data_IF_395336880881
#
_entry.id   IF_395336880881
#
_cell.length_a   1.000
_cell.length_b   1.000
_cell.length_c   1.000
_cell.angle_alpha   90.00
_cell.angle_beta   90.00
_cell.angle_gamma   90.00
#
_symmetry.space_group_name_H-M   'P 1'
#
loop_
_entity.id
_entity.type
_entity.pdbx_description
1 polymer ?
#
# COMPACT_ATOMS: atom_id res chain seq x y z
N UNK A 1 166.94 -113.18 -59.64
CA UNK A 1 165.58 -112.67 -60.36
C UNK A 1 164.50 -112.92 -59.99
N UNK A 2 164.19 -113.40 -58.52
CA UNK A 2 163.39 -113.42 -57.65
C UNK A 2 163.21 -112.25 -56.90
N UNK A 3 164.15 -111.33 -56.33
CA UNK A 3 164.41 -110.26 -55.70
C UNK A 3 163.56 -108.77 -55.75
N UNK A 4 163.63 -108.99 -57.41
CA UNK A 4 162.91 -107.88 -58.13
C UNK A 4 161.09 -108.11 -58.42
N UNK A 5 160.90 -108.95 -58.40
CA UNK A 5 158.97 -109.44 -58.73
C UNK A 5 158.99 -109.15 -57.76
N UNK A 6 159.00 -109.51 -56.11
CA UNK A 6 158.46 -108.62 -54.72
C UNK A 6 158.24 -108.16 -54.65
N UNK A 7 159.68 -107.22 -54.66
CA UNK A 7 160.00 -105.99 -54.38
C UNK A 7 158.70 -104.83 -55.52
N UNK A 8 158.16 -105.27 -56.49
CA UNK A 8 157.23 -104.50 -57.30
C UNK A 8 155.82 -105.16 -57.57
N UNK A 9 155.49 -106.19 -56.62
CA UNK A 9 154.19 -106.96 -55.67
C UNK A 9 154.36 -106.10 -54.99
N UNK A 10 155.14 -105.84 -53.65
CA UNK A 10 154.57 -105.42 -52.42
C UNK A 10 154.60 -103.15 -53.16
N UNK A 11 154.91 -102.99 -53.73
CA UNK A 11 155.06 -101.12 -54.54
C UNK A 11 153.37 -101.23 -54.85
N UNK A 12 152.91 -101.88 -55.73
CA UNK A 12 151.79 -102.45 -56.11
C UNK A 12 150.42 -102.47 -55.67
N UNK A 13 151.33 -103.14 -54.28
CA UNK A 13 150.42 -103.42 -53.02
C UNK A 13 150.03 -102.16 -52.14
N UNK A 14 150.59 -101.89 -51.94
CA UNK A 14 151.42 -100.47 -51.23
C UNK A 14 150.52 -99.13 -51.86
N UNK A 15 151.01 -99.30 -53.20
CA UNK A 15 149.74 -98.41 -53.82
C UNK A 15 148.12 -98.44 -54.22
N UNK A 16 147.89 -99.61 -54.28
CA UNK A 16 146.70 -100.45 -54.08
C UNK A 16 146.24 -99.92 -52.64
N UNK A 17 146.84 -100.25 -51.60
CA UNK A 17 146.30 -99.97 -50.01
C UNK A 17 146.18 -98.29 -50.01
N UNK A 18 147.20 -97.44 -50.88
CA UNK A 18 146.71 -95.94 -50.53
C UNK A 18 145.92 -95.51 -51.53
N UNK A 19 145.53 -95.93 -52.49
CA UNK A 19 144.66 -95.51 -53.54
C UNK A 19 143.34 -96.04 -52.79
N UNK A 20 143.19 -97.33 -52.05
CA UNK A 20 142.02 -97.59 -51.38
C UNK A 20 141.62 -96.57 -50.32
N UNK A 21 142.67 -95.88 -49.15
CA UNK A 21 142.48 -94.86 -47.90
C UNK A 21 142.28 -94.19 -48.66
N UNK A 22 142.81 -93.27 -49.93
CA UNK A 22 142.15 -92.26 -50.39
C UNK A 22 140.90 -92.09 -50.74
N UNK A 23 140.11 -93.22 -51.67
CA UNK A 23 139.06 -93.44 -52.16
C UNK A 23 137.87 -93.33 -50.67
N UNK A 24 138.22 -94.12 -49.20
CA UNK A 24 137.99 -93.99 -47.91
C UNK A 24 138.04 -92.79 -47.62
N UNK A 25 139.01 -92.12 -47.55
CA UNK A 25 139.08 -90.85 -47.23
C UNK A 25 137.69 -89.79 -48.05
N UNK A 26 138.07 -89.95 -49.40
CA UNK A 26 137.18 -88.86 -50.03
C UNK A 26 135.73 -89.61 -50.04
N UNK A 27 135.61 -90.76 -50.01
CA UNK A 27 133.95 -91.03 -49.56
C UNK A 27 133.53 -90.39 -48.03
N UNK A 28 134.36 -90.21 -46.99
CA UNK A 28 133.97 -90.08 -45.83
C UNK A 28 133.88 -88.41 -46.36
N UNK A 29 135.15 -87.49 -46.79
CA UNK A 29 134.99 -86.01 -47.26
C UNK A 29 133.55 -86.04 -47.47
N UNK A 30 132.70 -86.78 -48.56
CA UNK A 30 131.78 -86.24 -49.03
C UNK A 30 130.11 -86.85 -48.81
N UNK A 31 130.81 -87.71 -47.63
CA UNK A 31 128.97 -88.09 -46.58
C UNK A 31 129.39 -86.70 -45.60
N UNK A 32 130.48 -86.16 -45.18
CA UNK A 32 130.82 -85.04 -44.04
C UNK A 32 130.06 -84.20 -45.00
N UNK A 33 130.56 -83.44 -46.29
CA UNK A 33 129.69 -82.29 -46.84
C UNK A 33 128.48 -82.44 -47.33
N UNK A 34 128.05 -83.50 -47.47
CA UNK A 34 126.59 -83.89 -47.57
C UNK A 34 125.95 -83.83 -46.26
N UNK A 35 126.40 -84.44 -45.42
CA UNK A 35 125.75 -83.97 -44.23
C UNK A 35 126.25 -82.62 -43.31
N UNK A 36 126.72 -81.83 -44.01
CA UNK A 36 126.75 -80.49 -43.37
C UNK A 36 126.37 -79.62 -44.31
N UNK A 37 126.17 -80.14 -45.96
CA UNK A 37 124.55 -79.84 -46.43
C UNK A 37 123.41 -79.93 -46.20
N UNK A 38 122.80 -80.99 -45.37
CA UNK A 38 121.97 -81.04 -44.95
C UNK A 38 121.61 -80.15 -43.45
N UNK A 39 122.48 -80.22 -42.61
CA UNK A 39 122.41 -79.41 -41.76
C UNK A 39 122.44 -77.79 -42.20
N UNK A 40 123.00 -77.44 -43.36
CA UNK A 40 123.01 -76.18 -43.27
C UNK A 40 121.24 -75.84 -43.70
N UNK A 41 120.83 -76.54 -44.58
CA UNK A 41 119.23 -76.66 -45.37
C UNK A 41 118.43 -76.73 -43.91
N UNK A 42 118.51 -77.49 -43.05
CA UNK A 42 117.65 -77.49 -41.73
C UNK A 42 117.73 -76.48 -40.83
N UNK A 43 118.84 -75.55 -40.99
CA UNK A 43 119.73 -73.97 -40.33
C UNK A 43 118.43 -72.96 -41.33
N UNK A 44 119.18 -72.87 -42.72
CA UNK A 44 118.48 -72.30 -43.51
C UNK A 44 116.84 -72.33 -43.39
N UNK A 45 116.22 -73.53 -42.80
CA UNK A 45 114.77 -74.07 -43.14
C UNK A 45 114.37 -73.09 -41.54
N UNK A 46 114.92 -73.52 -40.63
CA UNK A 46 114.26 -73.32 -38.72
C UNK A 46 114.23 -71.82 -39.09
N UNK A 47 115.11 -70.89 -39.89
CA UNK A 47 115.85 -69.60 -39.95
C UNK A 47 114.20 -68.94 -40.51
N UNK A 48 113.95 -69.24 -41.65
CA UNK A 48 113.20 -68.96 -41.94
C UNK A 48 111.12 -68.83 -41.30
N UNK A 49 111.63 -70.12 -40.66
CA UNK A 49 110.48 -70.32 -39.69
C UNK A 49 109.98 -69.38 -38.41
N UNK A 50 111.80 -68.87 -38.43
CA UNK A 50 111.96 -67.67 -36.88
C UNK A 50 111.23 -66.87 -37.87
N UNK A 51 111.75 -66.09 -38.31
CA UNK A 51 111.45 -65.11 -39.01
C UNK A 51 109.98 -64.73 -39.51
N UNK A 52 109.50 -65.72 -40.17
CA UNK A 52 107.85 -66.04 -39.83
C UNK A 52 106.81 -65.80 -38.80
N UNK A 53 107.06 -66.70 -37.88
CA UNK A 53 107.12 -66.65 -36.31
C UNK A 53 107.21 -65.43 -35.96
N UNK A 54 108.18 -64.73 -35.89
CA UNK A 54 108.40 -63.58 -35.64
C UNK A 54 107.21 -62.33 -36.37
N UNK A 55 107.35 -62.37 -37.49
CA UNK A 55 106.72 -61.47 -38.36
C UNK A 55 104.82 -61.85 -38.05
N UNK A 56 104.59 -62.86 -37.74
CA UNK A 56 102.71 -63.50 -37.13
C UNK A 56 102.86 -62.51 -35.99
N UNK A 57 103.94 -63.09 -34.84
CA UNK A 57 103.78 -62.34 -33.36
C UNK A 57 103.49 -60.56 -33.66
N UNK A 58 104.56 -60.11 -34.16
CA UNK A 58 104.36 -58.79 -34.24
C UNK A 58 102.78 -58.45 -34.65
N UNK A 59 102.29 -58.85 -35.63
CA UNK A 59 101.11 -58.66 -36.00
C UNK A 59 99.60 -59.08 -34.96
N UNK A 60 100.23 -60.40 -34.62
CA UNK A 60 99.52 -60.79 -33.24
C UNK A 60 99.82 -59.58 -32.26
N UNK A 61 100.16 -59.25 -31.99
CA UNK A 61 100.99 -57.89 -30.62
C UNK A 61 99.71 -57.01 -31.41
N UNK A 62 100.53 -56.12 -32.67
CA UNK A 62 99.58 -55.02 -32.66
C UNK A 62 98.11 -55.16 -32.90
N UNK A 63 97.61 -56.42 -33.67
CA UNK A 63 96.09 -56.41 -33.46
C UNK A 63 95.69 -56.76 -31.89
N UNK A 64 96.04 -57.64 -31.06
CA UNK A 64 95.58 -57.52 -29.71
C UNK A 64 95.74 -56.13 -28.85
N UNK A 65 96.58 -54.85 -29.41
CA UNK A 65 96.84 -53.64 -29.06
C UNK A 65 95.56 -52.94 -29.04
N UNK A 66 95.77 -53.13 -30.66
CA UNK A 66 94.05 -52.34 -31.46
C UNK A 66 93.04 -52.84 -30.75
N UNK A 67 92.78 -53.87 -30.44
CA UNK A 67 91.42 -54.64 -29.93
C UNK A 67 91.07 -54.18 -28.54
N UNK A 68 92.55 -54.17 -27.56
CA UNK A 68 92.20 -53.16 -26.16
C UNK A 68 92.00 -51.77 -26.27
N UNK A 69 92.88 -51.41 -27.12
CA UNK A 69 92.19 -49.88 -27.40
C UNK A 69 90.65 -49.58 -27.62
N UNK A 70 90.13 -50.21 -28.73
CA UNK A 70 88.97 -50.69 -29.12
C UNK A 70 87.66 -51.30 -27.80
N UNK A 71 88.53 -52.07 -27.16
CA UNK A 71 87.52 -52.56 -26.11
C UNK A 71 87.58 -51.57 -24.89
N UNK A 72 88.84 -50.61 -24.78
CA UNK A 72 88.81 -49.25 -23.39
C UNK A 72 87.89 -48.06 -24.03
N UNK A 73 87.66 -48.12 -24.80
CA UNK A 73 86.87 -47.01 -26.25
C UNK A 73 85.42 -47.75 -25.74
N UNK A 74 84.68 -48.91 -25.91
CA UNK A 74 83.51 -49.41 -25.93
C UNK A 74 83.26 -49.04 -23.90
N UNK A 75 83.90 -49.98 -23.34
CA UNK A 75 83.95 -49.53 -22.19
C UNK A 75 83.55 -48.41 -21.52
N UNK A 76 84.37 -47.55 -21.76
CA UNK A 76 84.06 -46.22 -21.39
C UNK A 76 82.31 -45.59 -22.47
N UNK A 77 82.36 -45.78 -23.20
CA UNK A 77 80.97 -45.56 -24.03
C UNK A 77 79.81 -46.31 -23.06
N UNK A 78 80.06 -47.45 -23.04
CA UNK A 78 79.05 -48.07 -21.94
C UNK A 78 78.50 -47.61 -21.01
N UNK A 79 79.44 -47.31 -20.23
CA UNK A 79 79.69 -46.34 -18.80
C UNK A 79 79.21 -45.26 -18.71
N UNK A 80 79.48 -44.56 -19.48
CA UNK A 80 78.77 -42.97 -19.92
C UNK A 80 77.11 -43.09 -20.47
N UNK A 81 77.05 -44.47 -21.19
CA UNK A 81 75.58 -44.64 -21.75
C UNK A 81 74.88 -45.48 -20.53
N UNK A 82 75.19 -46.35 -19.64
CA UNK A 82 74.80 -46.46 -18.17
C UNK A 82 74.52 -45.31 -17.32
N UNK A 83 74.80 -44.40 -17.07
CA UNK A 83 75.08 -43.50 -16.41
C UNK A 83 73.41 -42.22 -16.82
N UNK A 84 73.44 -42.24 -18.29
CA UNK A 84 72.63 -41.46 -18.91
C UNK A 84 71.65 -41.99 -18.55
N UNK A 85 71.15 -43.42 -18.89
CA UNK A 85 69.90 -44.07 -18.85
C UNK A 85 70.00 -44.05 -16.98
N UNK A 86 70.29 -44.44 -15.97
CA UNK A 86 70.08 -43.90 -14.85
C UNK A 86 69.78 -42.39 -14.13
N UNK A 87 70.39 -41.88 -15.16
CA UNK A 87 70.17 -40.17 -15.01
C UNK A 87 68.59 -39.72 -15.92
N UNK A 88 67.88 -40.66 -16.50
CA UNK A 88 66.51 -40.61 -17.39
C UNK A 88 65.83 -41.27 -17.09
N UNK A 89 66.38 -42.38 -15.64
CA UNK A 89 65.24 -43.62 -15.26
C UNK A 89 64.72 -42.52 -13.55
N UNK A 90 65.99 -41.65 -13.10
CA UNK A 90 65.52 -41.02 -11.86
C UNK A 90 64.73 -39.34 -12.42
N UNK A 91 64.30 -38.90 -13.78
CA UNK A 91 64.18 -38.14 -14.31
C UNK A 91 62.80 -38.14 -14.32
N UNK A 92 62.63 -39.79 -14.70
CA UNK A 92 61.23 -40.24 -15.10
C UNK A 92 60.28 -40.60 -14.07
N UNK A 93 60.72 -40.79 -13.09
CA UNK A 93 59.92 -40.81 -11.73
C UNK A 93 59.70 -39.82 -11.17
N UNK A 94 60.99 -38.71 -11.18
CA UNK A 94 60.36 -37.07 -10.62
C UNK A 94 58.96 -36.76 -11.35
N UNK A 95 59.09 -36.75 -12.49
CA UNK A 95 58.00 -36.48 -13.61
C UNK A 95 56.87 -36.94 -13.27
N UNK A 96 56.66 -38.77 -12.94
CA UNK A 96 55.94 -39.04 -12.59
C UNK A 96 55.12 -38.56 -11.37
N UNK A 97 56.00 -38.31 -10.70
CA UNK A 97 55.77 -38.38 -9.23
C UNK A 97 55.13 -36.65 -9.38
N UNK A 98 55.49 -35.83 -10.09
CA UNK A 98 54.58 -34.15 -10.12
C UNK A 98 53.47 -34.55 -10.76
N UNK A 99 53.35 -35.66 -11.91
CA UNK A 99 51.85 -35.33 -12.64
C UNK A 99 51.18 -35.91 -11.75
N UNK A 100 51.50 -36.86 -10.63
CA UNK A 100 50.41 -37.63 -10.17
C UNK A 100 50.23 -36.31 -8.80
N UNK A 101 51.12 -35.60 -8.57
CA UNK A 101 50.75 -34.47 -7.56
C UNK A 101 49.59 -33.29 -8.26
N UNK A 102 50.11 -33.14 -9.44
CA UNK A 102 49.61 -32.09 -10.02
C UNK A 102 47.69 -32.86 -10.89
N UNK A 103 47.90 -34.14 -11.26
CA UNK A 103 46.42 -34.35 -11.27
C UNK A 103 45.63 -34.46 -10.21
N UNK A 104 46.21 -35.24 -8.84
CA UNK A 104 45.65 -35.15 -7.34
C UNK A 104 44.67 -33.41 -7.03
N UNK A 105 45.93 -32.48 -7.12
CA UNK A 105 45.38 -31.06 -7.24
C UNK A 105 44.21 -30.49 -8.10
N UNK A 106 44.31 -30.97 -9.32
CA UNK A 106 43.31 -30.61 -10.40
C UNK A 106 41.83 -31.40 -10.05
N UNK A 107 42.14 -32.36 -9.80
CA UNK A 107 40.85 -33.28 -9.23
C UNK A 107 40.04 -32.78 -7.75
N UNK A 108 40.64 -31.95 -6.74
CA UNK A 108 40.49 -30.96 -5.94
C UNK A 108 39.88 -29.84 -6.37
N UNK A 109 40.61 -29.05 -7.26
CA UNK A 109 39.74 -28.17 -8.03
C UNK A 109 38.95 -28.30 -8.96
N UNK A 110 38.56 -29.56 -9.26
CA UNK A 110 37.57 -29.89 -10.08
C UNK A 110 36.45 -30.17 -9.10
N UNK A 111 36.23 -30.70 -7.93
CA UNK A 111 35.13 -30.99 -6.54
C UNK A 111 35.03 -29.65 -6.46
N UNK A 112 35.83 -28.80 -6.00
CA UNK A 112 35.29 -27.43 -5.57
C UNK A 112 34.70 -26.50 -6.34
N UNK A 113 35.16 -26.51 -7.55
CA UNK A 113 34.32 -26.16 -8.91
C UNK A 113 32.50 -26.34 -8.65
N UNK A 114 32.31 -27.79 -8.85
CA UNK A 114 31.20 -28.15 -9.03
C UNK A 114 30.84 -28.19 -7.59
N UNK A 115 31.11 -28.11 -6.62
CA UNK A 115 30.11 -27.27 -5.29
C UNK A 115 29.88 -26.11 -5.08
N UNK A 116 31.20 -25.10 -5.93
CA UNK A 116 30.70 -23.75 -6.20
C UNK A 116 29.67 -23.45 -7.14
N UNK A 117 29.49 -24.24 -8.33
CA UNK A 117 28.54 -24.16 -9.38
C UNK A 117 26.85 -24.42 -8.58
N UNK A 118 27.24 -25.94 -8.13
CA UNK A 118 25.62 -25.78 -7.41
C UNK A 118 25.56 -25.22 -6.44
N UNK A 119 25.83 -24.12 -5.69
CA UNK A 119 25.69 -23.58 -5.07
C UNK A 119 25.25 -21.90 -5.43
N UNK A 120 25.69 -21.51 -6.75
CA UNK A 120 25.63 -20.66 -7.66
C UNK A 120 24.02 -20.90 -8.21
N UNK A 121 23.68 -22.02 -8.69
CA UNK A 121 22.53 -22.31 -9.07
C UNK A 121 21.30 -22.48 -8.49
N UNK A 122 21.47 -22.75 -6.93
CA UNK A 122 20.88 -22.48 -5.98
C UNK A 122 20.53 -21.11 -5.32
N UNK A 123 21.91 -20.48 -5.69
CA UNK A 123 21.42 -19.15 -5.03
C UNK A 123 20.53 -18.45 -6.11
N UNK A 124 20.93 -18.58 -7.61
CA UNK A 124 20.22 -17.87 -8.96
C UNK A 124 18.55 -18.47 -8.71
N UNK A 125 18.23 -19.68 -8.32
CA UNK A 125 16.72 -20.10 -8.27
C UNK A 125 15.79 -18.93 -6.78
N UNK A 126 16.76 -19.14 -5.84
CA UNK A 126 16.79 -18.42 -4.44
C UNK A 126 16.10 -16.54 -5.15
N UNK A 127 17.46 -16.11 -5.71
CA UNK A 127 17.16 -14.74 -6.60
C UNK A 127 15.48 -14.45 -7.32
N UNK A 128 15.39 -15.62 -8.43
CA UNK A 128 14.51 -15.40 -9.35
C UNK A 128 12.92 -15.73 -8.97
N UNK A 129 13.02 -16.57 -7.28
CA UNK A 129 11.44 -16.56 -6.62
C UNK A 129 11.75 -15.09 -5.77
N UNK A 130 12.58 -14.40 -5.07
CA UNK A 130 12.57 -13.35 -4.52
C UNK A 130 12.23 -11.99 -5.71
N UNK A 131 12.59 -12.40 -6.67
CA UNK A 131 12.29 -11.13 -7.54
C UNK A 131 10.57 -11.32 -8.41
N UNK A 132 10.26 -12.54 -8.81
CA UNK A 132 8.40 -13.05 -8.54
C UNK A 132 7.82 -12.65 -7.76
N UNK A 133 8.63 -12.87 -6.28
CA UNK A 133 7.37 -12.21 -5.41
C UNK A 133 7.74 -10.58 -4.83
N UNK A 134 8.52 -9.77 -5.13
CA UNK A 134 8.64 -8.32 -5.80
C UNK A 134 7.60 -8.42 -6.80
N UNK A 135 7.79 -8.92 -7.72
CA UNK A 135 6.86 -8.14 -8.66
C UNK A 135 5.32 -7.84 -8.50
N UNK A 136 5.09 -9.38 -8.14
CA UNK A 136 3.74 -9.49 -7.06
C UNK A 136 3.45 -8.53 -6.39
N UNK A 137 4.05 -8.13 -5.03
CA UNK A 137 4.19 -7.43 -4.13
C UNK A 137 3.63 -6.30 -4.83
N UNK A 138 4.68 -5.35 -5.34
CA UNK A 138 4.47 -4.08 -6.00
C UNK A 138 3.27 -4.03 -7.01
N UNK A 139 2.93 -5.11 -7.78
CA UNK A 139 1.43 -4.83 -8.02
C UNK A 139 0.22 -4.84 -7.11
N UNK A 140 0.25 -5.87 -5.76
CA UNK A 140 -0.82 -5.50 -4.80
C UNK A 140 -0.31 -4.09 -4.01
N UNK A 141 0.73 -3.37 -4.00
CA UNK A 141 0.77 -2.30 -3.70
C UNK A 141 0.08 -1.55 -4.61
N UNK A 142 0.66 -1.06 -5.60
CA UNK A 142 -0.52 -0.23 -6.64
C UNK A 142 -2.20 -0.50 -6.94
N UNK A 143 -2.18 -1.31 -6.53
CA UNK A 143 -3.39 -1.49 -6.40
C UNK A 143 -4.13 -1.16 -4.88
N UNK A 144 -3.28 -1.60 -4.15
CA UNK A 144 -3.99 -0.64 -2.45
C UNK A 144 -4.14 0.45 -3.06
N UNK A 145 -2.72 1.22 -3.45
CA UNK A 145 -2.79 2.63 -3.92
C UNK A 145 -4.06 3.20 -4.28
N UNK A 146 -4.32 2.85 -5.32
CA UNK A 146 -5.32 3.41 -6.04
C UNK A 146 -6.85 3.00 -5.33
N UNK A 147 -6.72 1.82 -4.41
CA UNK A 147 -8.59 2.08 -3.62
C UNK A 147 -7.91 2.80 -2.56
N UNK A 148 -6.60 3.11 -1.89
CA UNK A 148 -6.68 4.05 -0.87
C UNK A 148 -7.27 5.38 -1.45
N UNK A 149 -6.60 5.88 -2.58
CA UNK A 149 -7.05 7.04 -3.25
C UNK A 149 -8.60 6.94 -3.19
N UNK A 150 -9.17 5.98 -3.93
CA UNK A 150 -10.52 6.29 -4.04
C UNK A 150 -11.20 6.08 -2.80
N UNK A 151 -11.20 6.02 -2.18
CA UNK A 151 -11.34 5.58 -0.16
C UNK A 151 -11.15 6.92 0.01
N UNK A 152 -10.23 7.56 -0.13
CA UNK A 152 -10.21 9.22 0.52
C UNK A 152 -11.73 10.20 -0.16
N UNK A 153 -10.85 9.81 -1.46
CA UNK A 153 -12.14 10.35 -2.24
C UNK A 153 -13.52 10.38 -1.69
N UNK A 154 -13.98 9.31 -1.34
CA UNK A 154 -15.45 9.18 -1.05
C UNK A 154 -15.67 9.63 0.11
N UNK A 155 -14.29 10.09 1.31
CA UNK A 155 -14.73 10.19 2.36
C UNK A 155 -14.40 11.83 2.55
N UNK A 156 -13.94 12.04 1.54
CA UNK A 156 -13.50 13.67 1.70
C UNK A 156 -15.13 14.63 0.69
N UNK A 157 -15.65 13.65 -0.07
CA UNK A 157 -17.66 13.84 -0.35
C UNK A 157 -17.92 13.97 0.23
N UNK A 158 -17.89 12.64 1.66
CA UNK A 158 -18.86 12.34 2.67
C UNK A 158 -19.07 13.87 3.43
N UNK A 159 -17.90 13.81 3.83
CA UNK A 159 -17.40 15.05 4.56
C UNK A 159 -17.74 16.67 4.19
N UNK A 160 -17.49 16.37 3.20
CA UNK A 160 -18.32 18.00 2.29
C UNK A 160 -19.68 18.26 2.18
N UNK A 161 -20.58 17.13 1.96
CA UNK A 161 -22.14 16.65 2.39
C UNK A 161 -22.38 16.67 3.88
N UNK A 162 -21.86 16.12 4.73
CA UNK A 162 -22.14 16.47 6.04
C UNK A 162 -21.94 17.80 6.31
N UNK A 163 -20.96 18.34 5.91
CA UNK A 163 -21.02 20.44 6.16
C UNK A 163 -22.03 21.05 5.84
N UNK A 164 -22.68 20.67 4.06
CA UNK A 164 -23.55 21.38 3.66
C UNK A 164 -25.10 20.68 4.43
N UNK A 165 -25.12 19.62 4.95
CA UNK A 165 -26.16 19.37 5.80
C UNK A 165 -26.40 20.28 7.05
N UNK A 166 -24.68 19.91 7.68
CA UNK A 166 -24.78 21.27 8.90
C UNK A 166 -25.02 22.21 8.89
N UNK A 167 -24.59 23.00 7.85
CA UNK A 167 -24.93 24.40 7.66
C UNK A 167 -26.40 24.50 7.42
N UNK A 168 -27.46 23.98 6.39
CA UNK A 168 -28.56 23.64 6.46
C UNK A 168 -29.58 23.65 7.52
N UNK A 169 -28.79 22.87 8.32
CA UNK A 169 -29.67 22.48 9.54
C UNK A 169 -29.44 23.77 10.53
N UNK A 170 -28.49 24.69 10.26
CA UNK A 170 -28.42 25.60 11.28
C UNK A 170 -28.98 26.30 10.70
N UNK A 171 -29.59 26.88 9.31
CA UNK A 171 -30.45 27.82 9.02
C UNK A 171 -31.83 27.91 9.75
N UNK A 172 -32.34 25.82 9.31
CA UNK A 172 -33.78 25.93 9.59
C UNK A 172 -33.51 25.62 11.14
N UNK A 173 -33.16 25.61 11.64
CA UNK A 173 -32.80 25.75 13.28
C UNK A 173 -33.27 27.19 13.62
N UNK A 174 -32.35 27.76 12.94
CA UNK A 174 -32.33 29.74 13.25
C UNK A 174 -34.41 30.27 12.84
N UNK A 175 -34.63 29.50 11.58
CA UNK A 175 -35.78 29.83 11.30
C UNK A 175 -37.32 29.27 11.87
N UNK A 176 -36.75 28.31 12.58
CA UNK A 176 -37.61 27.71 13.66
C UNK A 176 -37.37 28.48 14.46
N UNK A 177 -36.87 28.71 15.89
CA UNK A 177 -36.58 29.90 16.66
C UNK A 177 -37.37 31.04 16.64
N UNK A 178 -37.10 31.75 15.01
CA UNK A 178 -38.10 32.98 14.98
C UNK A 178 -39.38 32.69 14.65
N UNK A 179 -39.28 31.65 14.19
CA UNK A 179 -41.64 31.16 13.61
C UNK A 179 -41.86 30.85 15.33
N UNK A 180 -41.42 30.17 16.30
CA UNK A 180 -41.45 30.07 17.46
C UNK A 180 -42.10 31.32 18.67
N UNK A 181 -40.80 32.25 18.35
CA UNK A 181 -40.91 33.56 19.29
C UNK A 181 -42.18 34.62 18.55
N UNK A 182 -42.44 34.10 17.28
CA UNK A 182 -43.85 35.07 16.20
C UNK A 182 -44.88 34.36 17.03
N UNK A 183 -45.11 32.77 17.25
CA UNK A 183 -46.20 32.08 17.79
C UNK A 183 -46.65 32.29 19.33
N UNK A 184 -45.60 32.12 20.41
CA UNK A 184 -45.83 32.99 21.19
C UNK A 184 -46.23 34.02 21.39
N UNK A 185 -45.51 35.38 20.63
CA UNK A 185 -46.28 36.69 20.76
C UNK A 185 -47.47 36.57 20.05
N UNK A 186 -48.27 35.85 19.10
CA UNK A 186 -49.41 35.54 18.67
C UNK A 186 -50.34 34.84 19.85
N UNK A 187 -49.74 34.07 20.50
CA UNK A 187 -50.54 33.89 21.70
C UNK A 187 -50.89 34.26 22.98
N UNK A 188 -49.71 35.41 22.93
CA UNK A 188 -49.95 36.63 24.13
C UNK A 188 -50.91 37.55 23.58
N UNK A 189 -51.21 37.71 22.59
CA UNK A 189 -52.06 38.51 22.17
C UNK A 189 -53.27 37.65 21.80
N UNK A 190 -53.56 36.97 21.44
CA UNK A 190 -55.08 35.84 21.67
C UNK A 190 -55.35 35.84 23.34
N UNK A 191 -54.24 35.52 24.14
CA UNK A 191 -54.83 35.74 25.72
C UNK A 191 -55.26 37.12 25.95
N UNK A 192 -54.83 38.31 26.31
CA UNK A 192 -55.19 39.34 26.48
C UNK A 192 -56.33 40.07 25.41
N UNK A 193 -56.11 39.20 24.05
CA UNK A 193 -57.99 39.85 23.60
C UNK A 193 -59.11 38.81 24.38
N UNK A 194 -58.50 37.76 25.04
CA UNK A 194 -59.66 36.63 25.11
C UNK A 194 -60.12 37.54 26.82
N UNK A 195 -59.00 37.86 27.44
CA UNK A 195 -59.09 38.85 28.62
C UNK A 195 -60.14 39.98 28.33
N UNK A 196 -60.00 40.45 27.32
CA UNK A 196 -60.98 41.76 27.01
C UNK A 196 -62.87 41.38 26.49
N UNK A 197 -62.37 40.89 25.81
CA UNK A 197 -63.70 40.12 25.28
C UNK A 197 -64.58 39.34 26.65
N UNK A 198 -63.64 38.64 27.69
CA UNK A 198 -64.62 38.29 28.81
C UNK A 198 -64.64 39.91 29.83
N UNK A 199 -63.59 40.46 29.92
CA UNK A 199 -64.31 41.90 30.96
C UNK A 199 -65.58 42.58 30.18
N UNK A 200 -65.64 42.75 28.66
CA UNK A 200 -66.58 43.44 27.84
C UNK A 200 -68.12 42.67 28.16
N UNK A 201 -67.76 41.31 27.73
CA UNK A 201 -69.00 40.51 27.93
C UNK A 201 -69.71 40.71 29.75
N UNK A 202 -69.09 40.92 30.65
CA UNK A 202 -69.19 40.98 31.97
C UNK A 202 -69.65 42.57 31.81
N UNK A 203 -69.16 43.88 31.18
CA UNK A 203 -69.68 44.84 31.27
C UNK A 203 -71.20 44.65 30.99
N UNK A 204 -71.26 44.28 29.14
CA UNK A 204 -72.32 44.01 29.18
C UNK A 204 -73.61 43.42 29.62
N UNK A 205 -73.02 42.53 30.27
CA UNK A 205 -74.18 41.63 31.03
C UNK A 205 -74.53 42.60 32.34
N UNK A 206 -73.94 43.83 32.58
CA UNK A 206 -74.17 44.78 33.68
C UNK A 206 -75.03 45.80 33.04
N UNK A 207 -74.81 46.24 32.20
CA UNK A 207 -75.47 47.14 31.37
C UNK A 207 -76.93 46.93 30.59
N UNK A 208 -76.92 45.61 30.23
CA UNK A 208 -77.96 44.54 30.23
C UNK A 208 -79.34 44.85 31.40
N UNK A 209 -78.57 44.40 32.35
CA UNK A 209 -78.98 44.11 34.02
C UNK A 209 -79.80 45.62 34.11
N UNK A 210 -79.00 46.80 33.96
CA UNK A 210 -79.77 48.12 34.18
C UNK A 210 -80.54 48.63 33.23
N UNK A 211 -80.62 47.95 31.62
CA UNK A 211 -81.64 48.11 31.10
C UNK A 211 -82.61 47.99 31.18
N UNK A 212 -82.64 46.63 31.12
CA UNK A 212 -83.96 45.80 32.03
C UNK A 212 -84.37 46.60 32.97
N UNK A 213 -83.97 46.74 33.93
CA UNK A 213 -84.20 47.82 35.29
C UNK A 213 -84.99 49.60 34.89
N UNK A 214 -84.28 50.08 33.55
CA UNK A 214 -84.78 50.97 33.54
C UNK A 214 -86.00 51.29 32.82
N UNK A 215 -86.32 50.15 31.86
CA UNK A 215 -87.77 49.68 31.02
C UNK A 215 -88.62 49.41 32.00
N UNK A 216 -88.25 48.66 32.98
CA UNK A 216 -89.57 48.31 34.28
C UNK A 216 -89.66 49.29 35.10
N UNK A 217 -88.68 50.46 35.31
CA UNK A 217 -88.96 51.67 36.29
C UNK A 217 -89.66 52.69 34.87
N UNK A 218 -89.49 52.87 33.46
CA UNK A 218 -90.36 52.75 32.68
C UNK A 218 -91.96 52.67 32.14
N UNK A 219 -91.89 51.61 32.27
CA UNK A 219 -93.82 50.71 32.47
C UNK A 219 -94.28 51.10 33.55
N UNK A 220 -93.60 51.36 34.58
CA UNK A 220 -94.17 51.82 35.70
C UNK A 220 -94.48 53.67 36.30
N UNK A 221 -93.66 54.21 35.63
CA UNK A 221 -93.66 55.88 35.41
C UNK A 221 -95.13 55.67 34.18
N UNK A 222 -95.02 55.05 32.88
CA UNK A 222 -95.99 55.25 32.51
C UNK A 222 -97.42 55.03 32.80
N UNK A 223 -97.87 53.64 33.95
CA UNK A 223 -98.52 53.04 34.52
C UNK A 223 -99.24 54.54 35.33
N UNK A 224 -98.38 55.18 36.01
CA UNK A 224 -98.67 56.04 36.94
C UNK A 224 -99.04 57.51 36.38
N UNK A 225 -97.99 58.04 35.03
CA UNK A 225 -98.86 58.85 33.93
C UNK A 225 -100.00 58.74 33.60
N UNK A 226 -100.77 57.48 32.84
CA UNK A 226 -101.74 57.20 32.67
C UNK A 226 -102.61 57.22 34.07
N UNK A 227 -102.73 56.98 34.84
CA UNK A 227 -103.46 57.01 36.15
C UNK A 227 -103.91 58.36 36.45
N UNK A 228 -102.36 59.04 36.79
CA UNK A 228 -103.19 60.99 37.01
C UNK A 228 -103.16 61.33 35.89
N UNK A 229 -103.28 61.33 34.63
CA UNK A 229 -104.21 61.45 33.39
C UNK A 229 -105.38 60.91 33.41
N UNK A 230 -105.79 60.15 34.31
CA UNK A 230 -107.41 59.89 34.02
C UNK A 230 -107.86 60.20 34.97
N UNK A 231 -106.67 60.11 36.58
CA UNK A 231 -107.69 61.19 37.61
C UNK A 231 -107.68 62.92 37.01
N UNK A 232 -106.72 63.63 36.79
CA UNK A 232 -106.49 64.75 35.79
C UNK A 232 -108.32 65.54 35.06
N UNK A 233 -108.54 63.87 34.14
CA UNK A 233 -109.52 63.96 33.48
C UNK A 233 -111.39 64.34 34.28
N UNK A 234 -110.84 63.00 35.01
CA UNK A 234 -112.24 63.14 36.21
C UNK A 234 -112.16 64.51 37.10
N UNK A 235 -110.98 64.81 37.48
CA UNK A 235 -111.14 66.44 38.50
C UNK A 235 -111.70 67.09 36.97
N UNK A 236 -111.04 67.31 35.94
CA UNK A 236 -111.59 68.43 35.05
C UNK A 236 -113.07 67.94 34.70
N UNK A 237 -113.60 67.22 34.16
CA UNK A 237 -114.98 66.91 34.36
C UNK A 237 -116.19 67.20 35.34
N UNK A 238 -115.37 66.68 36.47
CA UNK A 238 -116.22 67.29 37.53
C UNK A 238 -116.30 68.81 37.91
N UNK A 239 -115.22 69.59 37.29
CA UNK A 239 -115.09 71.02 37.75
C UNK A 239 -115.96 71.41 36.84
N UNK A 240 -115.83 71.04 35.38
CA UNK A 240 -116.87 71.60 34.12
C UNK A 240 -118.48 71.02 34.39
N UNK A 241 -118.59 70.31 35.47
CA UNK A 241 -120.06 70.26 35.85
C UNK A 241 -120.26 70.82 36.90
N UNK A 242 -118.92 71.56 37.78
CA UNK A 242 -119.61 72.45 38.83
C UNK A 242 -119.93 74.11 38.29
N UNK A 243 -119.02 74.22 36.85
CA UNK A 243 -119.07 75.61 36.34
C UNK A 243 -120.32 75.43 35.84
N UNK A 244 -121.08 74.00 35.24
CA UNK A 244 -122.48 74.60 34.58
C UNK A 244 -123.35 74.54 35.33
N UNK A 245 -123.33 74.11 37.12
CA UNK A 245 -123.99 74.08 37.73
C UNK A 245 -123.93 75.81 38.61
N UNK A 246 -123.17 76.23 38.44
CA UNK A 246 -122.81 77.55 38.90
C UNK A 246 -123.45 78.51 37.95
N UNK A 247 -122.97 78.02 36.35
CA UNK A 247 -123.94 78.90 35.49
C UNK A 247 -125.40 79.15 35.53
N UNK A 248 -126.01 77.85 36.09
CA UNK A 248 -127.44 77.65 36.16
C UNK A 248 -128.13 78.61 37.40
N UNK A 249 -127.29 78.42 38.48
CA UNK A 249 -127.77 79.26 39.62
C UNK A 249 -127.55 80.28 39.60
N UNK A 250 -126.28 81.28 38.89
CA UNK A 250 -126.48 82.27 38.26
C UNK A 250 -127.47 82.87 37.40
N UNK A 251 -128.24 81.82 36.35
CA UNK A 251 -129.19 82.14 35.77
C UNK A 251 -130.17 82.77 36.46
N UNK A 252 -130.57 81.85 37.32
CA UNK A 252 -131.12 82.05 38.37
C UNK A 252 -131.35 83.05 39.09
N UNK A 253 -130.30 82.96 39.56
CA UNK A 253 -130.03 84.36 40.76
C UNK A 253 -130.73 85.47 39.69
N UNK A 254 -130.10 85.61 38.42
CA UNK A 254 -130.46 87.11 37.58
C UNK A 254 -132.19 87.28 36.91
N UNK A 255 -132.90 85.76 37.36
CA UNK A 255 -134.34 85.73 36.71
C UNK A 255 -134.86 86.20 38.21
N UNK A 256 -134.28 85.59 39.64
CA UNK A 256 -134.83 86.11 40.70
C UNK A 256 -134.78 87.38 40.94
N UNK A 257 -133.37 88.13 40.60
CA UNK A 257 -133.16 89.74 40.59
C UNK A 257 -133.94 90.69 39.83
N UNK A 258 -134.02 90.41 38.23
CA UNK A 258 -135.06 90.55 37.66
C UNK A 258 -136.69 90.55 37.90
N UNK A 259 -137.06 89.35 38.90
CA UNK A 259 -138.18 89.81 39.64
C UNK A 259 -138.85 90.32 40.92
N UNK A 260 -137.35 90.33 41.91
CA UNK A 260 -137.33 91.02 43.19
C UNK A 260 -137.49 92.63 42.53
N UNK A 261 -137.09 93.01 41.25
CA UNK A 261 -136.62 94.31 40.84
C UNK A 261 -138.17 94.80 40.13
N UNK A 262 -138.88 93.57 39.36
CA UNK A 262 -140.15 93.88 38.71
C UNK A 262 -141.24 94.20 39.85
N UNK A 263 -140.83 93.24 41.23
CA UNK A 263 -142.16 93.66 41.97
C UNK A 263 -141.42 94.85 42.92
N UNK A 264 -140.41 95.23 43.78
CA UNK A 264 -139.85 95.88 44.02
C UNK A 264 -140.84 97.59 43.07
N UNK A 265 -140.86 97.52 41.80
CA UNK A 265 -141.32 98.14 41.17
C UNK A 265 -142.84 98.65 40.82
N UNK A 266 -143.34 97.52 41.38
CA UNK A 266 -144.96 96.85 41.57
C UNK A 266 -145.12 98.02 42.78
N UNK A 267 -144.21 97.17 44.14
CA UNK A 267 -144.72 97.91 45.10
C UNK A 267 -144.90 99.73 45.08
N UNK A 268 -143.55 100.13 44.63
CA UNK A 268 -143.69 101.72 44.23
C UNK A 268 -144.80 101.94 43.86
N UNK A 269 -145.41 101.48 42.49
CA UNK A 269 -146.44 102.13 41.97
C UNK A 269 -147.06 102.13 42.92
N UNK A 270 -147.68 100.84 43.78
CA UNK A 270 -149.23 100.62 44.78
C UNK A 270 -148.56 101.89 45.43
N UNK A 271 -147.53 102.12 46.33
CA UNK A 271 -147.14 102.93 47.26
C UNK A 271 -147.56 104.28 46.70
N UNK A 272 -147.00 104.50 45.72
CA UNK A 272 -147.55 106.00 44.53
C UNK A 272 -148.74 105.90 44.51
N UNK A 273 -149.73 104.89 44.40
CA UNK A 273 -151.31 105.38 43.90
C UNK A 273 -151.92 104.86 45.68
N UNK A 274 -151.35 104.67 46.73
CA UNK A 274 -151.59 104.56 48.10
C UNK A 274 -151.55 106.30 48.15
N UNK A 275 -150.49 106.93 48.15
CA UNK A 275 -149.91 108.33 48.57
C UNK A 275 -151.18 109.00 47.66
N UNK A 276 -151.55 108.55 46.29
CA UNK A 276 -152.40 109.45 45.99
C UNK A 276 -154.02 109.35 46.15
N UNK A 277 -154.11 108.45 46.56
CA UNK A 277 -155.56 107.96 47.62
C UNK A 277 -155.64 108.71 48.80
N UNK A 278 -154.59 108.39 49.37
CA UNK A 278 -154.54 109.16 50.79
C UNK A 278 -154.47 111.00 50.35
N UNK A 279 -153.75 111.20 49.08
CA UNK A 279 -153.88 112.79 48.75
C UNK A 279 -155.35 113.16 49.14
N UNK A 280 -156.42 112.09 47.77
CA UNK A 280 -157.38 112.64 47.94
C UNK A 280 -158.35 112.54 48.98
N UNK A 281 -157.94 111.80 50.00
CA UNK A 281 -159.27 111.97 51.28
C UNK A 281 -158.39 112.55 51.72
N UNK A 282 -157.31 113.64 52.08
CA UNK A 282 -156.62 114.15 53.00
C UNK A 282 -157.45 115.72 52.14
N UNK A 283 -157.89 115.95 50.75
CA UNK A 283 -158.69 116.78 50.65
C UNK A 283 -160.12 116.78 50.04
N UNK A 284 -160.93 116.19 51.01
CA UNK A 284 -162.18 115.98 51.17
C UNK A 284 -163.18 116.46 52.70
N UNK A 285 -162.47 117.59 52.62
CA UNK A 285 -163.40 118.30 53.97
C UNK A 285 -163.91 119.73 53.29
#
# INVERSE_FOLDING_TARGET
>A
MESIKHKMEGLIKEKEEAIEKAIGLENEKTEKEDHAKGLENEINTITKNIISLEDKLDQNMEEHRLSIEKLEVAEKVATDSELEVNAQTRRMQLLEEEMQRVTERLDEAVAKLEVAEKAAEESERGRKVIESRSFKDEETLELQEIQLRDAKGIAEDADRKYEEVGRKLRMVENDLERVLDRAEEYEGKVKKSDEQLKALNENLRSLEAVSVKNSEQEDNYEKEIHALTENLKNAETRAEFAERTVDKLEKTIDYLEDQLYAEKMSYKGISEKLDKTLGDMVNLN
#
